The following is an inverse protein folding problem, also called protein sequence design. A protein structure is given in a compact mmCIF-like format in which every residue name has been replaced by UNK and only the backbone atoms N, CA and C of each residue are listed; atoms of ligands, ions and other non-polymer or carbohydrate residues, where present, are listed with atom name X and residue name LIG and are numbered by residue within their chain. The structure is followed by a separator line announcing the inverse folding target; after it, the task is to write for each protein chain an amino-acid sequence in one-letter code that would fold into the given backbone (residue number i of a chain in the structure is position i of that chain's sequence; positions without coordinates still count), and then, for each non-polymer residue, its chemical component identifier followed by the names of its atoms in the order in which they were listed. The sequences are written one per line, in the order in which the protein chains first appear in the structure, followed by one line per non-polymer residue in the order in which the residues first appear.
data_IF_209136597276
#
_entry.id   IF_209136597276
#
_cell.length_a   1.000
_cell.length_b   1.000
_cell.length_c   1.000
_cell.angle_alpha   90.00
_cell.angle_beta   90.00
_cell.angle_gamma   90.00
#
_symmetry.space_group_name_H-M   'P 1'
#
loop_
_entity.id
_entity.type
_entity.pdbx_description
1 polymer ?
#
# COMPACT_ATOMS: atom_id res chain seq x y z
N UNK A 1 -3.47 2.52 21.27
CA UNK A 1 -2.74 1.53 20.67
C UNK A 1 -0.92 2.46 20.31
N UNK A 2 -0.44 1.59 19.24
CA UNK A 2 0.99 2.92 19.13
C UNK A 2 0.73 2.83 17.13
N UNK A 3 0.82 4.18 17.33
CA UNK A 3 0.49 5.02 16.31
C UNK A 3 1.39 4.38 14.61
N UNK A 4 2.07 4.06 15.20
CA UNK A 4 3.40 3.20 13.93
C UNK A 4 2.47 2.06 14.21
N UNK A 5 1.89 1.14 14.29
CA UNK A 5 1.70 -0.45 14.08
C UNK A 5 0.33 -0.17 13.47
N UNK A 6 -0.79 1.12 13.84
CA UNK A 6 -1.99 1.11 13.11
C UNK A 6 -1.60 1.82 11.36
N UNK A 7 -0.65 2.82 11.60
CA UNK A 7 -0.32 3.35 9.79
C UNK A 7 0.53 1.90 9.18
N UNK A 8 1.38 1.00 10.56
CA UNK A 8 1.28 0.19 8.97
C UNK A 8 0.26 -1.37 8.71
N UNK A 9 -0.51 -1.41 9.87
CA UNK A 9 -1.72 -2.37 9.62
C UNK A 9 -2.37 -2.00 8.54
N UNK A 10 -2.85 -0.60 8.91
CA UNK A 10 -3.49 0.06 7.93
C UNK A 10 -3.19 -0.18 6.29
N UNK A 11 -1.64 0.57 5.89
CA UNK A 11 -0.86 0.64 4.42
C UNK A 11 -0.91 -1.36 4.28
N UNK A 12 -0.41 -1.89 4.97
CA UNK A 12 -0.98 -3.35 4.55
C UNK A 12 -1.89 -4.05 4.28
N UNK A 13 -3.23 -3.99 4.83
CA UNK A 13 -4.73 -3.85 4.91
C UNK A 13 -4.64 -3.64 3.03
N UNK A 14 -4.49 -2.25 2.86
CA UNK A 14 -4.32 -1.38 1.56
C UNK A 14 -4.28 -2.26 0.40
N UNK A 15 -3.09 -2.15 0.90
CA UNK A 15 -1.81 -2.89 -0.86
C UNK A 15 -2.18 -4.72 -1.05
N UNK A 16 -2.92 -5.03 0.53
CA UNK A 16 -3.15 -6.55 -0.20
C UNK A 16 -4.48 -6.48 -0.50
N UNK A 17 -5.57 -5.65 -0.23
CA UNK A 17 -6.77 -5.47 -1.01
C UNK A 17 -6.45 -4.71 -2.37
N UNK A 18 -5.87 -3.96 -2.95
CA UNK A 18 -5.02 -3.86 -3.97
C UNK A 18 -4.85 -5.12 -5.17
N UNK A 19 -4.04 -5.96 -4.84
CA UNK A 19 -3.48 -7.37 -4.72
C UNK A 19 -4.84 -8.04 -5.21
N UNK A 20 -5.58 -8.34 -4.12
CA UNK A 20 -6.97 -9.16 -4.45
C UNK A 20 -7.42 -8.59 -5.57
N UNK A 21 -8.07 -7.29 -5.58
CA UNK A 21 -8.68 -6.61 -6.61
C UNK A 21 -8.00 -7.05 -7.87
N UNK A 22 -6.81 -6.59 -8.29
CA UNK A 22 -5.74 -6.94 -9.07
C UNK A 22 -6.55 -8.68 -10.47
N UNK A 23 -6.37 -9.34 -9.16
CA UNK A 23 -6.96 -10.66 -9.70
C UNK A 23 -8.10 -10.90 -10.13
N UNK A 24 -8.92 -9.48 -10.01
CA UNK A 24 -10.19 -9.57 -10.15
C UNK A 24 -10.55 -8.59 -11.32
N UNK A 25 -9.33 -7.99 -11.88
CA UNK A 25 -9.63 -7.17 -13.05
C UNK A 25 -10.52 -7.45 -13.96
N UNK A 26 -10.22 -8.44 -14.41
CA UNK A 26 -11.11 -8.74 -15.67
C UNK A 26 -12.69 -9.02 -15.61
N UNK A 27 -12.90 -9.30 -14.62
CA UNK A 27 -14.50 -9.36 -14.01
C UNK A 27 -15.35 -8.60 -14.60
N UNK A 28 -14.72 -7.28 -14.46
CA UNK A 28 -15.53 -5.79 -14.55
C UNK A 28 -15.13 -5.50 -16.14
N UNK A 29 -14.63 -6.10 -16.99
CA UNK A 29 -14.01 -6.03 -18.63
C UNK A 29 -12.61 -5.41 -18.47
N UNK A 30 -12.31 -5.69 -19.61
CA UNK A 30 -10.80 -5.28 -19.54
C UNK A 30 -10.28 -3.85 -20.84
N UNK A 31 -9.62 -2.58 -20.78
CA UNK A 31 -9.91 -1.65 -21.62
C UNK A 31 -8.79 -1.83 -22.83
N UNK A 32 -8.16 -3.01 -22.96
CA UNK A 32 -7.20 -3.80 -23.70
C UNK A 32 -7.84 -4.83 -24.81
N UNK A 33 -9.19 -4.93 -24.24
CA UNK A 33 -10.07 -6.09 -25.67
C UNK A 33 -11.76 -5.66 -25.01
N UNK A 34 -12.19 -5.09 -26.23
CA UNK A 34 -13.28 -4.78 -26.60
C UNK A 34 -14.10 -6.14 -25.85
N UNK A 35 -13.36 -7.52 -25.51
CA UNK A 35 -14.71 -8.55 -25.25
C UNK A 35 -14.41 -8.57 -24.01
N UNK A 36 -15.62 -8.67 -23.22
CA UNK A 36 -15.78 -8.89 -21.90
C UNK A 36 -14.73 -10.85 -21.87
N UNK A 37 -14.33 -11.15 -20.81
CA UNK A 37 -13.67 -12.42 -20.49
C UNK A 37 -13.27 -13.10 -21.56
N UNK A 38 -11.44 -12.73 -21.20
CA UNK A 38 -10.53 -14.05 -22.28
C UNK A 38 -10.14 -14.27 -20.79
N UNK A 39 -9.66 -15.74 -20.33
CA UNK A 39 -8.86 -16.54 -19.24
C UNK A 39 -7.64 -16.28 -19.56
N UNK A 40 -7.58 -15.58 -20.92
CA UNK A 40 -5.69 -15.60 -21.47
C UNK A 40 -5.67 -14.21 -21.55
N UNK A 41 -6.30 -12.81 -20.92
CA UNK A 41 -5.86 -11.37 -21.60
C UNK A 41 -4.57 -11.03 -20.80
N UNK A 42 -3.47 -10.59 -21.72
CA UNK A 42 -2.18 -10.97 -21.52
C UNK A 42 -1.97 -9.11 -21.22
N UNK A 43 -3.10 -8.37 -20.55
CA UNK A 43 -2.99 -6.95 -19.56
C UNK A 43 -2.02 -7.01 -18.88
N UNK A 44 -0.92 -5.86 -19.13
CA UNK A 44 0.13 -6.20 -17.96
C UNK A 44 -0.72 -4.97 -16.61
N UNK A 45 -1.47 -4.86 -16.48
CA UNK A 45 -2.14 -4.33 -15.35
C UNK A 45 -1.98 -4.85 -14.14
N UNK A 46 -2.88 -6.10 -13.61
CA UNK A 46 -2.50 -7.10 -12.98
C UNK A 46 -0.86 -7.15 -11.86
N UNK A 47 -0.34 -7.60 -13.30
CA UNK A 47 1.06 -7.63 -13.42
C UNK A 47 2.07 -6.25 -12.37
N UNK A 48 1.85 -4.95 -12.78
CA UNK A 48 1.97 -4.10 -13.02
C UNK A 48 1.71 -3.80 -11.53
N UNK A 49 0.20 -3.97 -11.14
CA UNK A 49 -0.44 -3.73 -9.12
C UNK A 49 0.60 -4.69 -8.54
N UNK A 50 0.69 -5.74 -9.07
CA UNK A 50 1.66 -6.25 -7.83
C UNK A 50 3.13 -5.98 -7.39
N UNK A 51 3.42 -5.49 -8.54
CA UNK A 51 4.88 -5.02 -8.52
C UNK A 51 5.04 -3.84 -7.89
N UNK A 52 3.72 -2.26 -8.18
CA UNK A 52 3.60 -1.72 -7.42
C UNK A 52 3.65 -2.10 -5.97
N UNK A 53 2.48 -2.74 -5.46
CA UNK A 53 2.73 -2.94 -4.54
C UNK A 53 3.82 -3.58 -3.68
N UNK A 54 4.37 -4.79 -4.75
CA UNK A 54 5.83 -5.39 -3.80
C UNK A 54 6.89 -4.17 -3.08
N UNK A 55 6.60 -2.91 -4.40
CA UNK A 55 7.61 -2.01 -3.73
C UNK A 55 7.39 -0.94 -3.04
N UNK A 56 6.19 -0.75 -2.44
CA UNK A 56 5.28 -0.06 -1.73
C UNK A 56 5.68 -1.07 -0.27
N UNK A 57 5.62 -2.06 0.01
CA UNK A 57 6.07 -3.15 1.08
C UNK A 57 7.11 -3.09 1.28
N UNK A 58 8.41 -3.23 0.16
CA UNK A 58 9.61 -3.28 0.42
C UNK A 58 10.01 -1.31 1.17
N UNK A 59 9.22 -0.65 0.59
CA UNK A 59 9.73 1.00 1.03
C UNK A 59 9.12 0.65 2.66
N UNK A 60 7.86 0.60 2.87
CA UNK A 60 7.50 0.30 4.54
C UNK A 60 8.37 -0.44 5.40
N UNK A 61 9.04 -1.69 4.83
CA UNK A 61 9.32 -2.68 5.44
C UNK A 61 11.32 -1.91 6.00
N UNK A 62 11.00 -1.01 4.99
CA UNK A 62 13.21 0.08 5.23
C UNK A 62 12.20 0.91 6.35
N UNK A 63 11.40 1.85 6.06
CA UNK A 63 11.37 2.82 7.31
C UNK A 63 10.55 2.11 8.65
N UNK A 64 10.00 0.68 8.58
CA UNK A 64 9.86 0.39 9.97
C UNK A 64 11.29 0.27 10.38
N UNK A 65 11.99 -0.66 9.83
CA UNK A 65 13.46 -0.73 10.38
C UNK A 65 14.29 0.45 10.12
N UNK A 66 14.60 1.55 9.80
CA UNK A 66 14.87 2.60 10.26
C UNK A 66 14.51 3.06 11.97
N UNK A 67 12.79 3.33 11.92
CA UNK A 67 12.49 3.61 13.33
C UNK A 67 12.90 2.91 13.99
N UNK A 68 12.53 1.16 14.29
CA UNK A 68 13.13 0.27 15.56
C UNK A 68 14.85 0.68 15.64
N UNK A 69 15.68 1.30 14.11
CA UNK A 69 17.02 1.41 14.53
C UNK A 69 17.08 2.11 15.47
N UNK A 70 16.95 3.68 14.88
CA UNK A 70 16.63 4.70 15.99
C UNK A 70 16.37 4.78 17.42
N UNK A 71 15.72 4.24 17.99
CA UNK A 71 14.54 3.80 18.75
C UNK A 71 15.25 2.90 19.82
N UNK A 72 16.37 2.06 19.05
CA UNK A 72 17.15 2.04 19.82
C UNK A 72 18.18 1.64 20.49
N UNK A 73 18.90 3.32 19.55
CA UNK A 73 20.38 3.92 19.19
C UNK A 73 19.72 4.98 20.66
N UNK A 74 18.61 5.42 21.17
CA UNK A 74 18.27 6.66 21.82
C UNK A 74 18.95 7.74 21.42
N UNK A 75 18.79 8.08 20.07
CA UNK A 75 19.63 8.89 19.56
C UNK A 75 18.59 10.44 18.73
N UNK A 76 18.81 11.22 18.32
CA UNK A 76 17.51 12.27 18.17
C UNK A 76 16.41 11.85 16.90
N UNK A 77 15.49 12.53 17.24
CA UNK A 77 14.29 11.25 16.33
C UNK A 77 14.10 11.74 15.05
N UNK A 78 14.95 11.81 14.32
CA UNK A 78 15.18 12.81 13.12
C UNK A 78 14.97 11.71 11.55
N UNK A 79 15.42 10.52 11.79
CA UNK A 79 15.19 8.95 10.88
C UNK A 79 13.51 8.59 11.05
N UNK A 80 12.99 8.50 12.43
CA UNK A 80 12.05 7.90 12.38
C UNK A 80 10.74 9.19 12.13
N UNK A 81 11.10 10.38 12.96
CA UNK A 81 10.15 11.26 12.16
C UNK A 81 9.59 11.38 10.67
N UNK A 82 11.06 11.46 9.73
CA UNK A 82 11.12 11.36 8.62
C UNK A 82 9.92 10.00 7.70
N UNK A 83 10.49 8.71 8.45
CA UNK A 83 10.31 7.87 7.98
C UNK A 83 8.66 7.55 8.14
N UNK A 84 8.13 8.57 9.77
CA UNK A 84 6.43 8.51 10.42
C UNK A 84 6.27 9.09 8.91
N UNK A 85 6.72 10.44 8.76
CA UNK A 85 5.71 11.13 7.30
C UNK A 85 5.91 10.38 6.08
N UNK A 86 6.57 9.84 5.90
CA UNK A 86 6.76 9.06 4.65
C UNK A 86 5.46 7.68 4.55
N UNK A 87 5.48 7.28 6.02
CA UNK A 87 4.38 6.34 5.60
C UNK A 87 3.14 6.94 5.79
N UNK A 88 2.73 8.08 6.38
CA UNK A 88 1.61 8.97 6.14
C UNK A 88 1.49 9.40 4.69
N UNK A 89 2.65 9.97 4.15
CA UNK A 89 2.42 10.14 2.24
C UNK A 89 2.34 8.92 1.84
N UNK A 90 2.39 8.07 2.06
CA UNK A 90 1.97 6.74 1.48
C UNK A 90 0.50 6.69 1.55
N UNK A 91 -0.09 6.69 2.65
CA UNK A 91 -1.88 6.70 3.21
C UNK A 91 -2.21 7.61 2.63
N UNK A 92 -1.89 9.10 2.42
CA UNK A 92 -2.93 10.07 1.95
C UNK A 92 -3.69 9.46 0.37
N UNK A 93 -2.87 8.94 -0.17
CA UNK A 93 -4.14 8.59 -1.59
C UNK A 93 -5.44 7.21 -1.31
N UNK A 94 -5.27 6.64 -0.44
CA UNK A 94 -6.31 5.81 0.46
C UNK A 94 -7.35 6.72 1.04
N UNK A 95 -6.66 7.61 2.30
CA UNK A 95 -7.51 9.04 2.88
C UNK A 95 -8.22 9.88 1.83
N UNK A 96 -7.86 10.12 0.88
CA UNK A 96 -8.34 10.88 -0.05
C UNK A 96 -9.33 10.83 -1.33
N UNK A 97 -9.44 9.43 -0.63
CA UNK A 97 -10.16 8.47 -1.96
C UNK A 97 -11.57 8.46 -1.85
N UNK A 98 -12.78 9.40 -2.49
CA UNK A 98 -14.24 9.27 -2.66
C UNK A 98 -14.84 8.20 -1.84
N UNK A 99 -14.30 6.96 -1.83
CA UNK A 99 -15.17 5.93 -1.20
C UNK A 99 -14.04 5.37 -0.13
N UNK A 100 -13.60 6.42 0.76
CA UNK A 100 -12.94 6.42 1.77
C UNK A 100 -14.20 6.41 2.73
N UNK A 101 -13.82 5.45 3.65
CA UNK A 101 -15.19 5.80 5.13
C UNK A 101 -14.27 5.26 6.35
N UNK A 102 -14.93 5.44 7.37
CA UNK A 102 -14.30 5.90 8.62
C UNK A 102 -13.85 4.22 9.23
N UNK A 103 -14.48 3.32 8.85
CA UNK A 103 -13.86 2.26 9.26
C UNK A 103 -12.36 1.69 8.48
N UNK A 104 -11.95 2.95 8.05
CA UNK A 104 -10.51 2.61 7.30
C UNK A 104 -9.81 3.48 8.16
N UNK A 105 -9.95 4.45 9.29
CA UNK A 105 -8.79 4.94 10.10
C UNK A 105 -7.57 4.34 10.40
N UNK A 106 -6.33 4.11 10.18
CA UNK A 106 -6.05 3.78 11.49
C UNK A 106 -5.62 4.20 13.00
#
# INVERSE_FOLDING_TARGET
MDTLTDLTHFLRVRWSEEERQSALFHEFGCSAHDTPRTRFCDCPSPARIRACTGIKRQILNRLEKRIAHERRQQCWPLDSTLAFASMQALALPYELHPDWTEHWHP
#
